data_IF_514097907729
#
_entry.id   IF_514097907729
#
_cell.length_a   1.000
_cell.length_b   1.000
_cell.length_c   1.000
_cell.angle_alpha   90.00
_cell.angle_beta   90.00
_cell.angle_gamma   90.00
#
_symmetry.space_group_name_H-M   'P 1'
#
loop_
_entity.id
_entity.type
_entity.pdbx_description
1 polymer ?
#
# COMPACT_ATOMS: atom_id res chain seq x y z
N UNK A 1 35.61 9.61 -18.98
CA UNK A 1 34.48 9.91 -18.65
C UNK A 1 33.77 8.48 -18.63
N UNK A 2 33.07 7.82 -17.85
CA UNK A 2 32.38 6.64 -17.56
C UNK A 2 30.97 6.93 -17.00
N UNK A 3 30.14 7.27 -18.69
CA UNK A 3 28.77 7.00 -17.78
C UNK A 3 28.56 6.13 -17.37
N UNK A 4 28.28 5.12 -16.42
CA UNK A 4 27.38 3.82 -15.78
C UNK A 4 26.36 4.40 -15.74
N UNK A 5 25.92 4.20 -16.65
CA UNK A 5 24.16 4.65 -16.82
C UNK A 5 23.85 3.02 -16.35
N UNK A 6 23.81 3.21 -15.11
CA UNK A 6 22.66 2.55 -14.20
C UNK A 6 21.10 1.95 -14.61
N UNK A 7 21.27 0.73 -14.98
CA UNK A 7 19.90 -0.15 -15.64
C UNK A 7 18.71 0.52 -15.10
N UNK A 8 17.62 0.85 -14.92
CA UNK A 8 16.61 1.45 -13.64
C UNK A 8 15.91 0.24 -13.89
N UNK A 9 16.10 -0.51 -12.88
CA UNK A 9 15.49 -1.85 -12.32
C UNK A 9 14.05 -1.20 -12.10
N UNK A 10 12.75 -1.87 -12.33
CA UNK A 10 11.78 -1.62 -11.90
C UNK A 10 11.70 -2.91 -11.02
N UNK A 11 11.01 -3.02 -9.64
CA UNK A 11 10.94 -3.87 -9.13
C UNK A 11 9.60 -4.18 -8.16
N UNK A 12 8.84 -5.60 -8.29
CA UNK A 12 7.86 -5.57 -7.79
C UNK A 12 8.06 -6.53 -6.43
N UNK A 13 7.78 -6.09 -5.16
CA UNK A 13 7.65 -6.56 -3.92
C UNK A 13 6.31 -6.72 -3.70
N UNK A 14 5.34 -8.03 -2.56
CA UNK A 14 4.84 -7.84 -1.81
C UNK A 14 5.27 -7.22 -0.40
N UNK A 15 4.67 -6.28 -0.05
CA UNK A 15 4.97 -5.63 1.29
C UNK A 15 3.94 -6.01 2.53
N UNK A 16 2.54 -6.69 2.32
CA UNK A 16 2.05 -7.23 3.17
C UNK A 16 0.78 -8.06 2.72
N UNK A 17 0.15 -8.79 3.68
CA UNK A 17 -0.99 -9.77 3.25
C UNK A 17 -1.31 -9.73 4.43
N UNK A 18 -2.63 -9.01 4.90
CA UNK A 18 -3.74 -9.30 6.12
C UNK A 18 -5.01 -9.96 6.42
N UNK A 19 -5.40 -11.02 7.28
CA UNK A 19 -6.71 -11.18 7.34
C UNK A 19 -6.97 -10.53 9.05
N UNK A 20 -8.54 -10.07 8.73
CA UNK A 20 -9.04 -9.60 10.00
C UNK A 20 -10.10 -10.23 9.98
N UNK A 21 -11.00 -9.93 11.37
CA UNK A 21 -12.69 -10.12 11.50
C UNK A 21 -12.68 -8.77 12.35
N UNK A 22 -14.38 -8.43 12.25
CA UNK A 22 -14.39 -7.16 12.83
C UNK A 22 -16.00 -7.42 13.03
N UNK A 23 -16.41 -6.18 14.40
CA UNK A 23 -18.09 -5.91 14.38
C UNK A 23 -19.03 -5.60 13.13
N UNK A 24 -19.79 -5.93 12.75
CA UNK A 24 -20.34 -5.23 11.68
C UNK A 24 -21.01 -3.52 12.02
N UNK A 25 -21.25 -3.56 13.61
CA UNK A 25 -21.93 -2.62 13.87
C UNK A 25 -20.68 -1.35 14.31
N UNK A 26 -19.43 -1.62 14.04
CA UNK A 26 -17.99 -1.12 14.22
C UNK A 26 -17.62 -0.50 12.53
N UNK A 27 -18.19 -1.49 11.89
CA UNK A 27 -18.02 -0.72 10.26
C UNK A 27 -18.37 0.47 9.76
N UNK A 28 -17.48 1.33 9.74
CA UNK A 28 -17.85 2.70 9.09
C UNK A 28 -19.70 2.72 8.01
N UNK A 29 -20.51 2.14 8.02
CA UNK A 29 -21.28 1.71 7.22
C UNK A 29 -22.62 2.20 7.30
N UNK A 30 -23.62 2.49 6.24
CA UNK A 30 -24.55 3.65 5.66
C UNK A 30 -25.22 2.34 6.56
N UNK A 31 -26.17 2.91 7.74
CA UNK A 31 -26.92 1.79 8.37
C UNK A 31 -28.02 0.98 8.23
N UNK A 32 -28.49 1.04 6.89
CA UNK A 32 -29.07 -0.13 6.44
C UNK A 32 -28.57 -1.20 5.59
N UNK A 33 -26.75 -0.75 6.00
CA UNK A 33 -25.99 -1.88 5.65
C UNK A 33 -25.14 -2.86 6.46
N UNK A 34 -25.57 -2.32 8.00
CA UNK A 34 -24.75 -2.88 8.95
C UNK A 34 -25.59 -4.13 8.95
N UNK A 35 -24.84 -4.99 8.84
CA UNK A 35 -25.08 -6.69 9.64
C UNK A 35 -25.24 -6.53 11.26
N UNK A 36 -25.86 -7.85 11.70
CA UNK A 36 -25.38 -8.55 12.61
C UNK A 36 -24.53 -9.12 13.26
N UNK A 37 -23.90 -9.43 12.94
CA UNK A 37 -22.43 -10.52 13.19
C UNK A 37 -20.85 -9.72 12.72
N UNK A 38 -20.30 -10.56 12.17
CA UNK A 38 -18.81 -10.11 11.80
C UNK A 38 -18.56 -9.95 10.57
N UNK A 39 -18.02 -9.12 10.04
CA UNK A 39 -17.41 -9.39 9.00
C UNK A 39 -15.81 -9.18 8.76
N UNK A 40 -15.65 -10.63 7.78
CA UNK A 40 -14.10 -10.58 7.58
C UNK A 40 -13.47 -9.76 6.37
N UNK A 41 -11.59 -9.44 6.67
CA UNK A 41 -11.05 -9.03 5.77
C UNK A 41 -9.94 -9.09 5.42
N UNK A 42 -9.63 -9.14 4.06
CA UNK A 42 -8.31 -9.46 3.38
C UNK A 42 -8.20 -8.59 2.62
N UNK A 43 -6.38 -8.17 2.82
CA UNK A 43 -6.09 -6.95 2.34
C UNK A 43 -4.65 -7.41 1.91
N UNK A 44 -4.18 -7.12 0.54
CA UNK A 44 -3.01 -7.11 -0.09
C UNK A 44 -2.33 -6.00 -0.52
N UNK A 45 -0.58 -5.82 -0.01
CA UNK A 45 -0.10 -4.47 -0.38
C UNK A 45 0.98 -4.89 -1.48
N UNK A 46 0.96 -4.57 -2.63
CA UNK A 46 1.67 -4.58 -3.59
C UNK A 46 2.74 -3.40 -3.53
N UNK A 47 4.21 -3.10 -3.69
CA UNK A 47 5.04 -2.26 -4.12
C UNK A 47 5.51 -2.44 -5.13
N UNK A 48 5.51 -1.33 -6.52
CA UNK A 48 6.62 -1.75 -7.48
C UNK A 48 7.39 -0.02 -7.29
N UNK A 49 8.73 -0.67 -6.89
CA UNK A 49 9.83 0.30 -7.23
C UNK A 49 9.76 0.52 -8.45
N UNK A 50 9.82 2.35 -8.40
CA UNK A 50 10.74 3.06 -9.84
C UNK A 50 11.80 3.52 -9.86
N UNK A 51 12.87 3.68 -10.99
CA UNK A 51 13.75 4.39 -10.90
C UNK A 51 13.41 5.73 -10.44
N UNK A 52 14.53 6.32 -9.91
CA UNK A 52 14.88 7.60 -9.01
C UNK A 52 14.06 7.74 -7.81
N UNK A 53 14.09 6.56 -6.88
CA UNK A 53 14.10 7.28 -5.38
C UNK A 53 11.90 6.92 -5.25
N UNK A 54 11.01 6.48 -6.46
CA UNK A 54 10.08 6.79 -6.47
C UNK A 54 9.33 5.21 -6.27
N UNK A 55 8.39 4.77 -5.74
CA UNK A 55 7.41 3.38 -5.64
C UNK A 55 6.01 3.89 -6.00
N UNK A 56 5.18 3.16 -6.63
CA UNK A 56 3.89 2.80 -6.36
C UNK A 56 3.50 1.95 -5.54
N UNK A 57 2.12 1.98 -5.00
CA UNK A 57 2.01 1.32 -3.91
C UNK A 57 0.26 0.77 -3.98
N UNK A 58 -0.68 0.19 -4.81
CA UNK A 58 -1.68 0.17 -5.35
C UNK A 58 -2.22 -1.04 -3.81
N UNK A 59 -2.70 -0.88 -2.88
CA UNK A 59 -3.40 -1.63 -1.61
C UNK A 59 -4.62 -2.05 -2.52
N UNK A 60 -4.77 -3.74 -2.11
CA UNK A 60 -6.20 -4.00 -1.96
C UNK A 60 -6.93 -4.67 -1.43
N UNK A 61 -7.70 -3.90 -0.96
CA UNK A 61 -8.99 -4.83 0.39
C UNK A 61 -10.07 -5.46 -0.02
N UNK A 62 -10.53 -6.32 0.23
CA UNK A 62 -11.68 -7.27 0.26
C UNK A 62 -12.11 -7.31 1.52
N UNK A 63 -13.51 -6.78 2.00
CA UNK A 63 -14.36 -6.88 2.56
C UNK A 63 -15.64 -7.93 2.59
N UNK A 64 -15.87 -9.00 3.26
CA UNK A 64 -17.27 -9.78 3.37
C UNK A 64 -17.81 -9.38 4.01
N UNK A 65 -19.20 -9.01 4.25
CA UNK A 65 -20.32 -8.74 4.65
C UNK A 65 -21.44 -9.32 4.94
N UNK A 66 -22.18 -9.34 5.88
CA UNK A 66 -23.49 -10.32 5.91
C UNK A 66 -24.64 -10.08 4.73
N UNK A 67 -24.22 -8.93 4.54
CA UNK A 67 -25.07 -8.13 3.51
C UNK A 67 -24.88 -8.08 2.15
N UNK A 68 -23.91 -8.05 1.90
CA UNK A 68 -22.67 -7.48 0.85
C UNK A 68 -21.19 -7.83 0.68
N UNK A 69 -20.41 -7.53 -0.39
CA UNK A 69 -18.87 -7.95 -0.49
C UNK A 69 -18.72 -6.50 -0.99
N UNK A 70 -17.68 -5.55 -0.05
CA UNK A 70 -16.85 -4.78 -0.48
C UNK A 70 -15.68 -4.87 -1.20
N UNK A 71 -14.96 -4.06 -1.97
CA UNK A 71 -14.10 -3.90 -2.11
C UNK A 71 -13.53 -2.66 -2.10
N UNK A 72 -11.98 -2.34 -2.02
CA UNK A 72 -11.38 -1.41 -2.06
C UNK A 72 -10.10 -1.08 -2.66
N UNK A 73 -9.88 -0.71 -3.43
CA UNK A 73 -9.08 -0.16 -4.41
C UNK A 73 -8.08 0.89 -4.27
N UNK A 74 -6.96 1.47 -3.44
CA UNK A 74 -5.96 2.47 -3.57
C UNK A 74 -5.52 2.44 -4.53
N UNK A 75 -4.29 3.76 -4.64
CA UNK A 75 -2.59 4.17 -5.32
C UNK A 75 -2.32 5.21 -4.68
N UNK A 76 -1.35 4.97 -4.07
CA UNK A 76 -0.05 5.41 -3.40
C UNK A 76 1.06 6.11 -4.12
N UNK A 77 1.46 6.57 -4.18
CA UNK A 77 3.23 7.50 -4.56
C UNK A 77 3.84 7.44 -3.61
N UNK A 78 5.22 7.20 -3.11
CA UNK A 78 5.81 7.56 -2.33
C UNK A 78 7.35 7.52 -3.01
N UNK A 79 8.21 8.65 -2.48
CA UNK A 79 9.51 9.12 -2.93
C UNK A 79 10.26 9.38 -1.42
N UNK A 80 11.80 8.63 -1.92
CA UNK A 80 12.48 8.79 -0.80
C UNK A 80 13.66 9.89 -0.79
N UNK A 81 13.28 10.66 -0.02
CA UNK A 81 14.53 11.36 0.14
C UNK A 81 15.59 10.61 0.45
N UNK A 82 17.07 10.56 -0.10
CA UNK A 82 18.05 10.53 0.90
C UNK A 82 19.53 11.50 1.04
N UNK A 83 19.40 12.05 1.99
CA UNK A 83 20.71 13.21 2.24
C UNK A 83 21.60 12.69 1.87
N UNK A 84 22.55 13.88 0.84
CA UNK A 84 23.99 14.02 1.01
C UNK A 84 24.61 13.43 2.05
N UNK A 85 25.84 12.24 1.93
CA UNK A 85 26.48 11.97 3.22
C UNK A 85 26.98 13.39 4.14
N UNK A 86 26.94 13.60 5.03
CA UNK A 86 27.11 14.48 6.16
C UNK A 86 29.28 14.95 5.86
N UNK A 87 29.82 15.16 4.72
CA UNK A 87 31.00 15.42 4.81
C UNK A 87 31.36 15.73 3.26
N UNK A 88 31.15 16.93 3.39
CA UNK A 88 32.32 17.83 2.69
C UNK A 88 32.19 19.79 2.98
N UNK A 89 31.98 20.06 3.58
CA UNK A 89 31.94 21.73 4.13
C UNK A 89 33.70 21.87 3.65
N UNK A 90 33.06 22.42 2.33
CA UNK A 90 34.57 23.50 2.02
C UNK A 90 35.26 24.32 3.24
N UNK A 91 36.32 24.67 3.37
CA UNK A 91 36.89 24.80 4.34
C UNK A 91 37.12 26.66 3.92
#
# INVERSE_FOLDING_TARGET
MHFVAGRAHVRLSLIGAVYSTGDENSASLTKGLIGLGLFQSAALGLKWGLPGHWSVHPPYRFESHQHFDAHAVGLSGHWKYEPAPAGEIPA
#
